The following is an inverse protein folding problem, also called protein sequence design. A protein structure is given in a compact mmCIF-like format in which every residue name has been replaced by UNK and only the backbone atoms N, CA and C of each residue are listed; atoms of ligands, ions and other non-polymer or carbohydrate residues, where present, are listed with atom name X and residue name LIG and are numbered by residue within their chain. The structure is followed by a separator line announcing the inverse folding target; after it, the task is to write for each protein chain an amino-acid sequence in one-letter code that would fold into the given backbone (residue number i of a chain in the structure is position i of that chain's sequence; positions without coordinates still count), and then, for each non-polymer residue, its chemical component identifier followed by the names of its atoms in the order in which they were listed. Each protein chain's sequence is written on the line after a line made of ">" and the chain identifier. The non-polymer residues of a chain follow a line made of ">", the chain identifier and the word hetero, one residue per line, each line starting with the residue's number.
data_IF_346926032814
#
_entry.id   IF_346926032814
#
_cell.length_a   1.000
_cell.length_b   1.000
_cell.length_c   1.000
_cell.angle_alpha   90.00
_cell.angle_beta   90.00
_cell.angle_gamma   90.00
#
_symmetry.space_group_name_H-M   'P 1'
#
loop_
_entity.id
_entity.type
_entity.pdbx_description
1 polymer ?
#
# COMPACT_ATOMS: atom_id res chain seq x y z
N UNK A 1 -19.89 -39.92 -11.57
CA UNK A 1 -21.24 -39.27 -11.76
C UNK A 1 -20.77 -37.93 -12.40
N UNK A 2 -21.26 -37.27 -12.93
CA UNK A 2 -21.57 -35.60 -13.61
C UNK A 2 -22.09 -34.33 -12.54
N UNK A 3 -21.05 -33.28 -12.02
CA UNK A 3 -21.41 -32.41 -11.27
C UNK A 3 -22.16 -31.79 -12.54
N UNK A 4 -22.97 -30.78 -11.57
CA UNK A 4 -24.05 -30.41 -11.84
C UNK A 4 -23.82 -28.58 -11.67
N UNK A 5 -23.62 -27.99 -12.43
CA UNK A 5 -23.43 -26.48 -12.16
C UNK A 5 -23.96 -25.90 -13.04
N UNK A 6 -25.43 -25.02 -11.97
CA UNK A 6 -26.19 -24.20 -12.53
C UNK A 6 -25.64 -23.02 -12.42
N UNK A 7 -25.27 -21.69 -13.58
CA UNK A 7 -25.13 -20.54 -13.91
C UNK A 7 -26.75 -19.94 -13.86
N UNK A 8 -26.76 -18.97 -13.22
CA UNK A 8 -27.97 -18.15 -12.75
C UNK A 8 -27.13 -16.69 -13.41
N UNK A 9 -27.59 -16.24 -14.59
CA UNK A 9 -27.38 -15.27 -14.77
C UNK A 9 -28.50 -14.06 -14.48
N UNK A 10 -28.17 -12.42 -13.80
CA UNK A 10 -28.98 -11.66 -13.92
C UNK A 10 -28.96 -10.72 -14.99
N UNK A 11 -30.21 -10.34 -15.41
CA UNK A 11 -30.43 -9.33 -16.46
C UNK A 11 -30.61 -8.13 -16.32
N UNK A 12 -30.05 -6.98 -16.70
CA UNK A 12 -30.71 -6.14 -16.45
C UNK A 12 -31.88 -5.08 -17.83
N UNK A 13 -32.77 -4.46 -17.33
CA UNK A 13 -33.76 -3.99 -18.28
C UNK A 13 -34.20 -2.63 -18.09
N UNK A 14 -34.27 -1.86 -19.58
CA UNK A 14 -33.98 -0.74 -19.11
C UNK A 14 -35.52 0.45 -19.17
N UNK A 15 -35.67 1.32 -18.88
CA UNK A 15 -36.17 2.47 -19.87
C UNK A 15 -36.97 3.53 -18.75
N UNK A 16 -36.63 4.54 -19.02
CA UNK A 16 -37.13 6.11 -18.60
C UNK A 16 -36.59 7.32 -19.15
N UNK A 17 -37.68 7.89 -20.24
CA UNK A 17 -37.15 8.94 -21.16
C UNK A 17 -38.63 9.50 -21.09
N UNK A 18 -38.13 10.78 -20.70
CA UNK A 18 -39.21 11.24 -20.70
C UNK A 18 -38.95 13.31 -21.18
N UNK A 19 -39.74 14.12 -21.74
CA UNK A 19 -39.13 15.29 -22.14
C UNK A 19 -40.41 16.78 -22.32
N UNK A 20 -40.46 17.93 -22.07
CA UNK A 20 -39.36 18.68 -22.28
C UNK A 20 -39.82 20.16 -21.57
N UNK A 21 -38.96 21.25 -21.65
CA UNK A 21 -38.86 22.51 -21.26
C UNK A 21 -40.01 22.79 -20.88
N UNK A 22 -39.48 23.43 -20.09
CA UNK A 22 -40.00 25.38 -19.73
C UNK A 22 -39.16 25.67 -19.04
N UNK A 23 -37.93 26.62 -19.41
CA UNK A 23 -37.97 28.04 -19.35
C UNK A 23 -37.74 29.23 -18.44
N UNK A 24 -36.87 29.86 -18.95
CA UNK A 24 -36.12 31.16 -17.97
C UNK A 24 -35.56 31.12 -16.45
N UNK A 25 -34.41 31.99 -16.65
CA UNK A 25 -34.00 32.22 -15.80
C UNK A 25 -33.08 32.20 -14.43
N UNK A 26 -32.28 31.34 -14.58
CA UNK A 26 -30.88 32.26 -13.88
C UNK A 26 -29.63 31.32 -14.55
N UNK A 27 -28.90 32.32 -15.21
CA UNK A 27 -27.78 32.01 -15.42
C UNK A 27 -26.89 32.30 -13.94
N UNK A 28 -26.64 31.45 -12.61
CA UNK A 28 -26.52 31.43 -11.71
C UNK A 28 -24.62 30.77 -12.44
N UNK A 29 -23.82 31.66 -12.48
CA UNK A 29 -22.41 31.79 -12.90
C UNK A 29 -21.80 30.55 -11.68
N UNK A 30 -22.16 29.84 -11.14
CA UNK A 30 -21.05 28.96 -10.43
C UNK A 30 -20.03 28.03 -11.15
N UNK A 31 -19.05 28.32 -11.62
CA UNK A 31 -17.85 27.29 -11.96
C UNK A 31 -17.85 26.39 -11.32
N UNK A 32 -18.54 24.83 -11.44
CA UNK A 32 -17.98 23.78 -10.91
C UNK A 32 -16.56 23.23 -11.36
N UNK A 33 -15.97 23.84 -10.47
CA UNK A 33 -14.76 23.81 -10.79
C UNK A 33 -14.69 21.98 -9.85
N UNK A 34 -14.67 20.89 -10.48
CA UNK A 34 -14.86 19.51 -10.44
C UNK A 34 -14.00 19.26 -9.35
N UNK A 35 -14.22 18.80 -8.16
CA UNK A 35 -13.74 18.28 -7.10
C UNK A 35 -13.45 16.96 -7.67
N UNK A 36 -11.97 16.65 -8.42
CA UNK A 36 -11.66 15.65 -8.32
C UNK A 36 -11.07 15.54 -6.56
N UNK A 37 -11.60 14.21 -6.34
CA UNK A 37 -10.80 13.71 -5.37
C UNK A 37 -9.70 14.78 -5.30
N UNK A 38 -9.07 15.30 -3.96
CA UNK A 38 -7.67 15.69 -4.29
C UNK A 38 -6.93 14.32 -3.89
N UNK A 39 -6.35 13.68 -5.12
CA UNK A 39 -5.19 12.60 -5.46
C UNK A 39 -3.99 13.47 -4.00
N UNK A 40 -3.83 12.60 -3.18
CA UNK A 40 -2.87 13.23 -1.47
C UNK A 40 -1.53 13.39 -2.38
N UNK A 41 -1.55 14.34 -2.77
CA UNK A 41 0.11 15.01 -3.01
C UNK A 41 1.61 14.30 -2.30
N UNK A 42 1.57 12.80 -2.53
CA UNK A 42 2.40 12.63 -1.85
C UNK A 42 4.22 13.27 -2.61
N UNK A 43 4.44 13.83 -1.65
CA UNK A 43 6.12 14.24 -2.06
C UNK A 43 6.77 12.72 -2.60
N UNK A 44 7.17 13.12 -3.39
CA UNK A 44 8.21 12.20 -4.50
C UNK A 44 9.29 11.37 -3.83
N UNK A 45 10.06 12.41 -2.78
CA UNK A 45 10.52 12.03 -1.52
C UNK A 45 10.11 10.73 -0.90
N UNK A 46 8.72 10.96 -0.41
CA UNK A 46 7.87 9.91 0.45
C UNK A 46 7.88 8.67 -0.71
N UNK A 47 7.42 8.85 -2.00
CA UNK A 47 7.09 7.64 -2.72
C UNK A 47 8.63 6.87 -3.12
N UNK A 48 9.76 7.49 -3.19
CA UNK A 48 10.71 6.71 -3.60
C UNK A 48 11.23 6.12 -1.92
N UNK A 49 11.17 6.53 -0.71
CA UNK A 49 11.07 5.95 0.63
C UNK A 49 10.34 4.95 0.89
N UNK A 50 8.93 5.21 0.46
CA UNK A 50 8.27 3.46 0.54
C UNK A 50 8.71 2.79 -0.16
N UNK A 51 9.15 3.29 -2.03
CA UNK A 51 9.28 1.67 -2.26
C UNK A 51 10.98 1.18 -1.83
N UNK A 52 11.81 2.32 -1.05
CA UNK A 52 12.97 1.46 -0.41
C UNK A 52 12.65 0.83 0.46
N UNK A 53 11.47 1.31 1.39
CA UNK A 53 10.95 0.62 2.36
C UNK A 53 10.51 -0.92 1.59
N UNK A 54 9.82 -0.96 0.94
CA UNK A 54 9.07 -2.11 0.81
C UNK A 54 10.64 -3.07 -0.29
N UNK A 55 11.60 -2.91 -0.69
CA UNK A 55 12.90 -3.17 -0.96
C UNK A 55 13.35 -4.10 0.12
N UNK A 56 13.55 -3.13 1.07
CA UNK A 56 14.41 -3.31 1.86
C UNK A 56 14.14 -4.04 3.25
N UNK A 57 12.05 -4.48 3.46
CA UNK A 57 11.71 -5.29 4.04
C UNK A 57 12.00 -6.92 3.02
N UNK A 58 11.50 -6.66 1.86
CA UNK A 58 12.27 -7.86 0.83
C UNK A 58 13.72 -8.69 1.31
N UNK A 59 14.19 -7.57 1.30
CA UNK A 59 16.00 -8.20 1.68
C UNK A 59 16.37 -8.81 2.93
N UNK A 60 15.32 -8.19 4.16
CA UNK A 60 15.85 -8.85 5.38
C UNK A 60 14.92 -10.12 5.57
N UNK A 61 13.37 -10.03 4.69
CA UNK A 61 13.18 -11.52 4.78
C UNK A 61 13.26 -12.50 4.24
N UNK A 62 14.01 -12.01 2.75
CA UNK A 62 14.90 -12.94 1.95
C UNK A 62 15.72 -13.30 2.94
N UNK A 63 16.68 -13.15 3.44
CA UNK A 63 18.43 -13.29 4.00
C UNK A 63 17.77 -14.29 5.25
N UNK A 64 16.34 -14.04 6.11
CA UNK A 64 15.98 -14.76 6.91
C UNK A 64 15.84 -16.18 6.38
N UNK A 65 15.06 -16.28 5.55
CA UNK A 65 14.62 -17.64 4.86
C UNK A 65 15.41 -18.41 4.35
N UNK A 66 16.59 -17.45 3.82
CA UNK A 66 17.85 -18.41 3.56
C UNK A 66 18.63 -18.96 4.11
N UNK A 67 18.71 -18.34 5.85
CA UNK A 67 19.62 -18.62 7.29
C UNK A 67 18.97 -20.07 7.54
N UNK A 68 17.17 -20.03 7.06
CA UNK A 68 16.87 -21.00 7.90
C UNK A 68 16.71 -21.97 6.90
N UNK A 69 16.45 -21.89 5.58
CA UNK A 69 16.43 -22.93 4.71
C UNK A 69 17.85 -23.32 4.35
N UNK A 70 19.00 -22.75 4.78
CA UNK A 70 20.22 -23.23 5.04
C UNK A 70 20.51 -24.10 6.51
N UNK A 71 19.57 -24.10 7.17
CA UNK A 71 19.79 -25.14 8.67
C UNK A 71 20.30 -24.39 9.68
N UNK A 72 20.76 -22.78 9.32
CA UNK A 72 22.07 -22.05 10.30
C UNK A 72 20.58 -21.28 11.32
N UNK A 73 20.87 -21.01 12.85
CA UNK A 73 20.40 -20.65 13.40
C UNK A 73 20.65 -19.39 13.73
N UNK A 74 19.57 -18.32 13.42
CA UNK A 74 19.25 -16.90 13.98
C UNK A 74 19.01 -16.93 15.31
N UNK A 75 19.86 -16.12 15.66
CA UNK A 75 19.84 -15.22 17.31
C UNK A 75 18.21 -15.48 17.48
N UNK A 76 17.62 -15.35 18.80
CA UNK A 76 16.61 -15.41 19.06
C UNK A 76 15.98 -13.91 19.29
N UNK A 77 16.92 -13.12 19.57
CA UNK A 77 17.39 -11.49 20.30
C UNK A 77 16.39 -11.05 18.17
N UNK A 78 17.74 -11.42 17.42
CA UNK A 78 17.82 -11.08 15.95
C UNK A 78 16.78 -11.13 15.21
N UNK A 79 15.84 -12.24 15.65
CA UNK A 79 14.88 -12.86 14.76
C UNK A 79 13.65 -12.37 15.35
N UNK A 80 13.13 -12.04 16.51
CA UNK A 80 12.25 -11.18 17.50
C UNK A 80 12.58 -9.73 16.63
N UNK A 81 13.69 -8.93 16.40
CA UNK A 81 13.84 -7.27 15.96
C UNK A 81 13.12 -7.77 14.52
N UNK A 82 13.77 -8.76 13.58
CA UNK A 82 13.02 -8.98 12.03
C UNK A 82 11.85 -9.26 12.09
N UNK A 83 10.91 -9.32 12.99
CA UNK A 83 9.82 -9.54 13.09
C UNK A 83 8.99 -8.34 13.13
N UNK A 84 9.22 -7.71 14.69
CA UNK A 84 8.78 -6.19 14.31
C UNK A 84 9.17 -5.00 13.12
N UNK A 85 10.50 -5.53 12.79
CA UNK A 85 10.63 -4.18 11.72
C UNK A 85 10.07 -4.72 10.48
N UNK A 86 9.68 -6.32 10.51
CA UNK A 86 8.56 -6.53 9.14
C UNK A 86 6.99 -6.20 9.15
N UNK A 87 6.51 -6.02 10.56
CA UNK A 87 5.12 -5.83 10.89
C UNK A 87 5.07 -4.51 10.98
N UNK A 88 6.57 -3.15 10.85
CA UNK A 88 6.63 -2.03 11.66
C UNK A 88 5.75 -1.03 10.87
N UNK A 89 4.64 -0.47 10.96
CA UNK A 89 3.71 0.55 10.74
C UNK A 89 4.91 1.95 10.26
N UNK A 90 4.70 2.38 9.29
CA UNK A 90 5.48 3.74 9.14
C UNK A 90 4.69 5.01 8.32
N UNK A 91 3.15 4.85 8.98
CA UNK A 91 2.26 5.87 8.69
C UNK A 91 2.25 7.35 9.45
N UNK A 92 2.32 8.04 9.37
CA UNK A 92 2.26 9.27 10.23
C UNK A 92 1.36 10.27 10.52
N UNK A 93 1.02 11.42 11.14
CA UNK A 93 0.07 12.33 10.90
C UNK A 93 0.47 13.81 10.00
N UNK A 94 2.01 13.83 9.66
CA UNK A 94 2.17 14.76 8.27
C UNK A 94 3.70 14.10 8.00
N UNK A 95 4.35 14.72 7.12
CA UNK A 95 5.34 14.26 5.73
C UNK A 95 6.32 14.07 6.41
N UNK A 96 6.81 14.95 7.34
CA UNK A 96 8.22 15.36 7.85
C UNK A 96 8.14 13.49 9.25
N UNK A 97 7.58 13.69 9.20
CA UNK A 97 7.14 12.10 10.66
C UNK A 97 7.38 11.26 10.13
N UNK A 98 6.65 11.29 8.83
CA UNK A 98 6.40 9.55 7.94
C UNK A 98 7.34 9.28 7.26
N UNK A 99 8.28 10.41 6.99
CA UNK A 99 9.88 10.51 6.03
C UNK A 99 10.41 10.27 6.79
N UNK A 100 10.73 10.49 8.02
CA UNK A 100 11.74 9.96 9.41
C UNK A 100 11.58 8.60 9.47
N UNK A 101 10.25 8.29 10.27
CA UNK A 101 10.27 6.90 9.94
C UNK A 101 10.12 5.84 8.87
N UNK A 102 9.88 6.04 7.80
CA UNK A 102 10.55 5.67 6.65
C UNK A 102 12.29 5.52 6.65
N UNK A 103 12.86 6.73 6.54
CA UNK A 103 14.21 6.04 6.40
C UNK A 103 14.92 5.23 7.76
N UNK A 104 14.09 5.86 9.10
CA UNK A 104 14.58 4.83 10.42
C UNK A 104 14.51 3.50 10.34
N UNK A 105 13.32 2.81 9.36
CA UNK A 105 12.50 1.53 9.43
C UNK A 105 13.76 1.09 8.30
N UNK A 106 13.69 1.52 6.86
CA UNK A 106 14.40 1.21 6.26
C UNK A 106 16.02 1.19 5.99
N UNK A 107 16.41 2.30 7.41
CA UNK A 107 17.48 1.58 8.04
C UNK A 107 18.17 0.23 8.88
N UNK A 108 17.27 0.62 9.68
CA UNK A 108 17.11 -0.76 10.29
C UNK A 108 16.93 -1.92 9.33
N UNK A 109 16.03 -2.20 8.58
CA UNK A 109 15.79 -3.15 8.18
C UNK A 109 17.34 -3.61 7.19
N UNK A 110 18.01 -2.65 6.81
CA UNK A 110 18.78 -3.21 5.74
C UNK A 110 20.42 -3.24 7.14
N UNK A 111 20.58 -3.01 8.26
CA UNK A 111 21.61 -3.34 9.26
C UNK A 111 20.98 -4.92 9.55
N UNK A 112 19.03 -5.24 10.01
CA UNK A 112 19.33 -6.25 10.29
C UNK A 112 19.38 -7.77 9.10
N UNK A 113 19.29 -7.19 7.76
CA UNK A 113 19.64 -8.04 6.27
C UNK A 113 21.22 -7.94 6.98
N UNK A 114 22.06 -7.35 6.83
CA UNK A 114 23.39 -7.67 6.91
C UNK A 114 23.75 -8.53 8.17
N UNK A 115 23.42 -8.18 9.28
CA UNK A 115 23.30 -9.12 10.43
C UNK A 115 22.77 -10.41 10.10
N UNK A 116 21.95 -10.77 9.76
CA UNK A 116 21.71 -12.06 9.49
C UNK A 116 22.72 -12.23 8.29
N UNK A 117 23.31 -11.73 7.11
CA UNK A 117 23.81 -12.80 6.27
C UNK A 117 25.27 -12.82 6.66
N UNK A 118 25.67 -12.16 7.91
CA UNK A 118 27.13 -12.41 8.48
C UNK A 118 26.86 -13.26 9.61
N UNK A 119 26.19 -14.30 9.56
CA UNK A 119 25.95 -14.91 10.82
C UNK A 119 26.08 -16.81 9.82
#
# INVERSE_FOLDING_TARGET
>A
MRIAYVLTLFVPLVTGCYATNDTSDQIATETSWGTTPAEEFKSPEIVRMEDEWAQAKQEVATERDNTVASGQAIDPQVNEDISEVLDRDTSAPNAELRLQRLQDAVTDARRLAELVRAG
#
